data_IF_714850460800
#
_entry.id   IF_714850460800
#
_cell.length_a   1.000
_cell.length_b   1.000
_cell.length_c   1.000
_cell.angle_alpha   90.00
_cell.angle_beta   90.00
_cell.angle_gamma   90.00
#
_symmetry.space_group_name_H-M   'P 1'
#
loop_
_entity.id
_entity.type
_entity.pdbx_description
1 polymer ?
#
# COMPACT_ATOMS: atom_id res chain seq x y z
N UNK A 1 -7.74 11.19 -4.89
CA UNK A 1 -7.49 11.64 -3.51
C UNK A 1 -6.26 10.68 -3.47
N UNK A 2 -5.85 9.20 -3.12
CA UNK A 2 -4.91 8.39 -2.78
C UNK A 2 -3.38 8.13 -3.36
N UNK A 3 -3.29 8.84 -4.29
CA UNK A 3 -2.06 9.34 -5.13
C UNK A 3 -1.09 10.14 -4.12
N UNK A 4 -1.68 11.90 -3.98
CA UNK A 4 -1.42 12.52 -2.61
C UNK A 4 -1.23 12.21 -1.37
N UNK A 5 -2.09 11.06 -1.12
CA UNK A 5 -1.62 11.10 0.46
C UNK A 5 -0.77 10.13 0.30
N UNK A 6 -0.20 8.96 -0.89
CA UNK A 6 1.04 8.53 -1.16
C UNK A 6 2.34 9.10 -0.92
N UNK A 7 2.14 10.61 -2.33
CA UNK A 7 3.21 11.47 -1.97
C UNK A 7 3.82 11.88 -0.79
N UNK A 8 2.41 12.17 0.23
CA UNK A 8 3.18 12.95 1.11
C UNK A 8 3.57 11.77 2.33
N UNK A 9 3.70 10.45 2.40
CA UNK A 9 4.44 9.47 2.82
C UNK A 9 5.72 8.71 2.04
N UNK A 10 5.79 9.45 1.16
CA UNK A 10 7.03 8.86 0.39
C UNK A 10 7.60 10.18 0.22
N UNK A 11 9.25 10.00 1.09
CA UNK A 11 9.86 11.07 0.79
C UNK A 11 10.35 11.02 -0.99
N UNK A 12 10.61 11.80 -1.35
CA UNK A 12 11.37 12.58 -2.99
C UNK A 12 12.39 11.57 -3.41
N UNK A 13 13.00 11.57 -3.08
CA UNK A 13 14.69 10.49 -2.81
C UNK A 13 14.28 8.92 -2.83
N UNK A 14 12.81 8.63 -2.12
CA UNK A 14 12.93 7.24 -2.20
C UNK A 14 13.31 5.98 -3.31
N UNK A 15 14.15 5.21 -3.33
CA UNK A 15 14.39 4.16 -3.86
C UNK A 15 13.73 3.39 -3.76
N UNK A 16 14.07 2.19 -4.95
CA UNK A 16 13.45 0.76 -5.03
C UNK A 16 14.23 -0.19 -4.30
N UNK A 17 13.29 -1.20 -2.60
CA UNK A 17 14.07 -1.68 -1.75
C UNK A 17 13.64 -0.42 -0.35
N UNK A 18 13.71 0.53 -0.18
CA UNK A 18 13.17 1.49 0.70
C UNK A 18 12.22 0.76 1.65
N UNK A 19 11.93 1.01 2.95
CA UNK A 19 10.70 0.59 3.72
C UNK A 19 10.28 1.80 4.37
N UNK A 20 9.46 2.28 4.31
CA UNK A 20 8.87 2.62 5.32
C UNK A 20 7.91 2.20 6.43
N UNK A 21 7.98 2.85 7.78
CA UNK A 21 7.22 2.12 8.98
C UNK A 21 6.56 2.60 9.90
N UNK A 22 5.13 2.90 9.68
CA UNK A 22 4.42 3.69 10.23
C UNK A 22 3.88 3.05 11.25
N UNK A 23 3.94 3.65 12.84
CA UNK A 23 3.50 2.84 14.32
C UNK A 23 1.88 3.12 13.92
N UNK A 24 1.47 1.98 14.44
CA UNK A 24 0.21 2.36 15.31
C UNK A 24 -0.11 1.13 16.43
N UNK A 25 -0.92 2.02 16.92
CA UNK A 25 -1.55 1.45 18.97
C UNK A 25 -0.70 0.29 19.28
N UNK A 26 -0.68 -0.66 19.28
CA UNK A 26 -0.40 -2.43 18.56
C UNK A 26 0.51 -3.21 17.75
N UNK A 27 0.58 -2.25 16.46
CA UNK A 27 0.57 -2.73 15.42
C UNK A 27 1.62 -1.62 14.64
N UNK A 28 2.28 -2.30 13.45
CA UNK A 28 2.89 -1.01 12.58
C UNK A 28 2.29 -1.75 10.46
N UNK A 29 2.28 -0.77 10.07
CA UNK A 29 1.46 -0.65 8.63
C UNK A 29 3.52 -0.30 7.74
N UNK A 30 3.87 -1.36 6.86
CA UNK A 30 5.22 -1.32 6.68
C UNK A 30 5.10 -1.24 5.07
N UNK A 31 5.01 -0.10 3.96
CA UNK A 31 5.77 0.43 2.97
C UNK A 31 6.94 -0.13 2.71
N UNK A 32 6.97 -0.88 1.47
CA UNK A 32 7.71 -1.09 0.66
C UNK A 32 7.70 -0.58 -0.84
N UNK A 33 9.01 0.18 -0.85
CA UNK A 33 8.40 0.09 -2.19
C UNK A 33 9.69 -0.69 -3.13
N UNK A 34 8.80 -1.37 -4.16
CA UNK A 34 9.02 -2.93 -4.78
C UNK A 34 10.18 -2.33 -6.07
N UNK A 35 9.60 -1.06 -6.42
CA UNK A 35 9.78 -0.78 -8.40
C UNK A 35 9.84 0.41 -8.34
N UNK A 36 11.25 1.39 -9.12
CA UNK A 36 11.00 2.92 -9.21
C UNK A 36 10.96 2.82 -10.35
N UNK A 37 10.34 3.45 -11.22
CA UNK A 37 10.76 3.90 -12.97
C UNK A 37 10.04 5.23 -12.49
N UNK A 38 10.18 6.15 -13.95
CA UNK A 38 10.71 7.66 -14.35
C UNK A 38 9.33 7.91 -13.93
N UNK A 39 7.71 7.22 -14.41
CA UNK A 39 6.85 7.90 -14.52
C UNK A 39 5.97 6.89 -13.54
N UNK A 40 6.69 5.41 -12.99
CA UNK A 40 5.67 4.94 -12.49
C UNK A 40 6.24 4.52 -11.03
N UNK A 41 5.77 4.05 -9.83
CA UNK A 41 6.46 3.22 -8.31
C UNK A 41 5.17 2.27 -7.89
N UNK A 42 5.97 1.27 -7.71
CA UNK A 42 5.40 -0.10 -7.27
C UNK A 42 5.51 -0.35 -6.12
N UNK A 43 4.18 -0.41 -4.95
CA UNK A 43 4.33 0.01 -3.70
C UNK A 43 3.57 -1.05 -3.32
N UNK A 44 4.21 -2.08 -2.31
CA UNK A 44 3.23 -3.03 -1.39
C UNK A 44 3.10 -2.76 0.29
N UNK A 45 1.65 -2.74 0.57
CA UNK A 45 2.00 -2.16 1.80
C UNK A 45 1.07 -3.02 2.75
N UNK A 46 1.70 -3.77 3.85
CA UNK A 46 1.57 -4.70 4.54
C UNK A 46 1.37 -4.54 6.50
N UNK A 47 0.99 -5.42 7.04
CA UNK A 47 0.74 -5.23 8.40
C UNK A 47 2.34 -5.56 8.94
N UNK A 48 2.83 -5.36 9.66
CA UNK A 48 4.07 -6.25 10.34
C UNK A 48 4.01 -7.38 11.76
N UNK A 49 2.76 -7.12 12.00
CA UNK A 49 2.19 -8.51 12.53
C UNK A 49 0.76 -9.01 11.75
N UNK A 50 0.65 -10.15 11.72
CA UNK A 50 -0.50 -11.10 11.69
C UNK A 50 -1.81 -10.15 12.61
N UNK A 51 -2.75 -9.74 12.56
CA UNK A 51 -3.96 -9.88 13.19
C UNK A 51 -4.14 -11.00 14.04
N UNK A 52 -4.11 -11.93 13.50
CA UNK A 52 -4.45 -13.10 14.42
C UNK A 52 -3.53 -14.33 13.76
N UNK A 53 -3.03 -15.25 14.86
CA UNK A 53 -1.58 -15.94 14.51
C UNK A 53 -1.64 -16.96 13.60
N UNK A 54 -2.78 -17.71 12.89
CA UNK A 54 -3.02 -18.17 11.46
C UNK A 54 -3.57 -17.50 10.42
N UNK A 55 -3.83 -16.18 10.57
CA UNK A 55 -4.29 -15.44 9.63
C UNK A 55 -2.98 -14.83 8.53
N UNK A 56 -3.09 -14.94 7.01
CA UNK A 56 -2.44 -13.99 6.59
C UNK A 56 -2.05 -12.88 6.88
N UNK A 57 -0.76 -12.34 6.75
CA UNK A 57 -0.64 -10.75 6.79
C UNK A 57 -1.49 -10.13 5.75
N UNK A 58 -2.21 -9.32 6.03
CA UNK A 58 -3.19 -8.70 5.32
C UNK A 58 -1.58 -7.62 3.93
N UNK A 59 -1.99 -7.68 2.65
CA UNK A 59 -0.86 -6.62 1.95
C UNK A 59 -1.67 -6.31 0.93
N UNK A 60 -1.68 -5.10 0.19
CA UNK A 60 -2.03 -4.28 -0.50
C UNK A 60 -0.70 -4.00 -1.69
N UNK A 61 -0.60 -4.66 -3.01
CA UNK A 61 0.10 -4.30 -4.23
C UNK A 61 -0.40 -2.47 -4.80
N UNK A 62 0.09 -1.61 -5.27
CA UNK A 62 -0.33 -0.12 -5.58
C UNK A 62 0.68 0.32 -6.24
N UNK A 63 0.15 0.59 -7.43
CA UNK A 63 1.10 1.06 -8.40
C UNK A 63 0.55 2.53 -8.47
N UNK A 64 1.59 3.25 -8.44
CA UNK A 64 1.71 5.02 -8.89
C UNK A 64 2.31 5.45 -10.38
N UNK A 65 1.30 6.17 -10.83
CA UNK A 65 1.51 6.85 -12.02
C UNK A 65 1.68 8.42 -12.11
N UNK A 66 2.52 8.63 -11.37
CA UNK A 66 2.94 10.42 -11.83
C UNK A 66 2.79 11.09 -12.61
N UNK A 67 2.54 10.94 -14.24
CA UNK A 67 2.19 11.46 -15.12
C UNK A 67 0.80 11.44 -14.79
N UNK A 68 0.22 10.79 -15.08
CA UNK A 68 -1.66 10.86 -14.32
C UNK A 68 -1.96 10.99 -13.18
N UNK A 69 -1.19 11.13 -12.21
CA UNK A 69 -1.15 11.79 -10.61
C UNK A 69 -2.19 10.90 -9.84
N UNK A 70 -2.23 9.35 -10.57
CA UNK A 70 -3.38 8.20 -10.28
C UNK A 70 -2.07 7.08 -9.52
N UNK A 71 -3.02 6.59 -8.47
CA UNK A 71 -2.75 5.27 -7.91
C UNK A 71 -3.95 4.31 -7.70
N UNK A 72 -3.72 3.20 -7.75
CA UNK A 72 -4.33 2.19 -8.46
C UNK A 72 -3.78 0.85 -7.74
N UNK A 73 -4.50 0.31 -7.20
CA UNK A 73 -4.75 -1.24 -6.00
C UNK A 73 -4.75 -2.47 -7.40
N UNK A 74 -3.33 -2.84 -7.47
CA UNK A 74 -3.28 -3.86 -8.25
C UNK A 74 -3.62 -5.48 -8.15
N UNK A 75 -3.33 -5.48 -6.51
CA UNK A 75 -4.01 -6.40 -5.63
C UNK A 75 -3.50 -6.58 -4.34
N UNK A 76 -4.29 -7.86 -3.70
CA UNK A 76 -4.17 -7.75 -2.50
C UNK A 76 -4.10 -9.03 -2.19
N UNK A 77 -3.43 -9.28 -1.13
CA UNK A 77 -3.04 -10.53 -0.62
C UNK A 77 -4.08 -11.27 0.22
N UNK A 78 -5.07 -11.85 -0.22
CA UNK A 78 -6.25 -12.25 0.57
C UNK A 78 -7.49 -11.88 -0.54
N UNK A 79 -7.64 -11.16 -1.44
CA UNK A 79 -8.42 -10.73 -2.29
C UNK A 79 -7.98 -11.12 -3.88
N UNK A 80 -8.58 -11.77 -4.10
CA UNK A 80 -8.43 -12.32 -5.96
C UNK A 80 -8.02 -11.06 -6.33
N UNK A 81 -6.80 -11.10 -7.42
CA UNK A 81 -6.54 -10.28 -8.80
C UNK A 81 -7.99 -10.37 -9.72
N UNK A 82 -7.95 -8.47 -9.22
CA UNK A 82 -9.30 -8.19 -10.26
C UNK A 82 -8.64 -7.81 -12.17
N UNK A 83 -8.93 -8.07 -12.54
CA UNK A 83 -8.72 -7.89 -14.17
C UNK A 83 -9.56 -6.35 -14.59
N UNK A 84 -9.04 -5.87 -15.68
CA UNK A 84 -8.45 -4.35 -15.61
C UNK A 84 -9.98 -4.33 -16.67
N UNK A 85 -10.71 -5.14 -17.34
CA UNK A 85 -11.66 -4.96 -17.96
C UNK A 85 -12.46 -6.33 -18.03
N UNK A 86 -13.50 -6.48 -17.69
CA UNK A 86 -14.83 -7.69 -17.58
C UNK A 86 -15.46 -6.98 -19.62
N UNK A 87 -15.48 -7.66 -20.07
CA UNK A 87 -16.61 -8.08 -20.89
C UNK A 87 -17.56 -8.10 -20.64
N UNK A 88 -18.74 -7.00 -20.95
CA UNK A 88 -20.22 -7.29 -20.05
C UNK A 88 -21.24 -7.93 -21.42
N UNK A 89 -21.61 -8.92 -20.69
CA UNK A 89 -22.28 -9.69 -19.65
C UNK A 89 -20.66 -10.66 -19.30
N UNK A 90 -20.49 -10.46 -18.04
CA UNK A 90 -19.01 -11.54 -17.59
C UNK A 90 -19.63 -12.59 -16.40
N UNK A 91 -19.57 -13.88 -17.26
CA UNK A 91 -19.89 -15.36 -16.88
C UNK A 91 -19.43 -15.21 -15.07
N UNK A 92 -19.15 -14.28 -14.05
CA UNK A 92 -18.31 -14.50 -13.06
C UNK A 92 -19.26 -13.19 -12.21
N UNK A 93 -19.88 -12.55 -12.98
CA UNK A 93 -20.54 -11.37 -11.88
C UNK A 93 -19.69 -10.42 -11.24
N UNK A 94 -18.95 -10.01 -11.60
CA UNK A 94 -17.96 -9.04 -11.59
C UNK A 94 -18.54 -7.57 -11.10
N UNK A 95 -18.88 -6.92 -10.12
CA UNK A 95 -19.24 -5.58 -10.23
C UNK A 95 -18.59 -4.88 -10.06
N UNK A 96 -18.83 -3.23 -11.01
CA UNK A 96 -18.23 -2.40 -10.93
C UNK A 96 -17.33 -1.40 -9.58
N UNK A 97 -18.30 -2.35 -8.50
CA UNK A 97 -17.82 -1.27 -7.26
C UNK A 97 -16.68 -2.15 -6.76
N UNK A 98 -16.37 -3.14 -6.76
CA UNK A 98 -15.00 -3.84 -6.90
C UNK A 98 -13.49 -2.58 -6.50
N UNK A 99 -13.28 -2.26 -8.21
CA UNK A 99 -12.10 -1.27 -7.98
C UNK A 99 -12.22 -0.26 -7.48
N UNK A 100 -13.47 0.38 -6.40
CA UNK A 100 -14.15 1.64 -5.63
C UNK A 100 -13.79 0.84 -4.37
N UNK A 101 -14.04 -0.45 -3.86
CA UNK A 101 -14.21 -0.70 -2.73
C UNK A 101 -12.68 -0.78 -1.99
N UNK A 102 -11.69 -1.65 -3.29
CA UNK A 102 -10.16 -1.40 -3.06
C UNK A 102 -9.35 -0.18 -3.07
N UNK A 103 -10.00 1.27 -3.77
CA UNK A 103 -9.95 2.34 -3.94
C UNK A 103 -9.84 2.89 -2.26
N UNK A 104 -11.19 2.40 -1.94
CA UNK A 104 -11.64 3.31 -0.19
C UNK A 104 -10.86 2.55 0.53
N UNK A 105 -10.36 1.11 0.42
CA UNK A 105 -9.90 -0.29 1.54
C UNK A 105 -8.19 0.64 1.34
N UNK A 106 -7.79 0.61 0.44
CA UNK A 106 -6.30 2.08 0.49
C UNK A 106 -6.47 3.08 0.82
N UNK A 107 -7.68 3.80 0.90
CA UNK A 107 -7.89 5.31 1.30
C UNK A 107 -7.28 4.81 2.72
N UNK A 108 -8.30 3.87 3.48
CA UNK A 108 -8.18 3.64 5.05
C UNK A 108 -7.01 3.54 5.86
N UNK A 109 -6.19 2.74 4.77
CA UNK A 109 -4.47 2.22 5.54
C UNK A 109 -4.08 3.77 5.30
N UNK A 110 -4.15 4.92 4.48
CA UNK A 110 -3.16 5.89 4.27
C UNK A 110 -3.60 6.97 5.32
N UNK A 111 -4.99 6.75 5.59
CA UNK A 111 -5.74 7.74 6.55
C UNK A 111 -4.98 7.44 7.99
N UNK A 112 -5.02 6.07 8.25
CA UNK A 112 -4.12 5.81 9.47
C UNK A 112 -2.43 5.72 9.63
N UNK A 113 -1.85 5.74 8.43
CA UNK A 113 -0.14 5.93 8.49
C UNK A 113 -0.58 7.22 8.42
N UNK A 114 -1.06 8.38 8.11
CA UNK A 114 -1.13 9.62 8.05
C UNK A 114 -1.05 10.23 9.63
N UNK A 115 -2.57 9.32 9.96
CA UNK A 115 -2.83 9.92 11.58
C UNK A 115 -1.37 9.64 12.36
N UNK A 116 -1.11 8.39 12.26
CA UNK A 116 -0.19 8.06 13.43
C UNK A 116 1.22 8.38 12.88
N UNK A 117 1.88 9.45 11.76
CA UNK A 117 2.67 9.42 11.44
C UNK A 117 3.79 8.34 11.16
N UNK A 118 4.77 9.10 10.68
CA UNK A 118 6.17 7.79 10.60
C UNK A 118 6.82 7.88 11.76
N UNK A 119 7.15 6.67 12.06
CA UNK A 119 7.86 5.92 12.82
C UNK A 119 9.14 5.44 12.69
N UNK A 120 10.03 6.68 12.71
CA UNK A 120 11.36 6.05 12.58
C UNK A 120 12.38 5.28 13.09
N UNK A 121 11.84 3.89 12.64
CA UNK A 121 12.83 3.11 13.43
C UNK A 121 14.16 2.75 12.03
N UNK A 122 15.19 4.00 12.81
CA UNK A 122 16.34 4.59 12.22
C UNK A 122 17.05 2.73 12.93
N UNK A 123 17.64 1.56 12.11
CA UNK A 123 17.76 0.43 12.77
C UNK A 123 19.33 1.14 12.92
N UNK A 124 20.17 2.03 12.64
CA UNK A 124 21.11 2.33 13.06
C UNK A 124 22.19 2.79 14.42
N UNK A 125 21.03 2.76 15.10
CA UNK A 125 21.83 3.31 16.54
C UNK A 125 21.73 2.38 17.78
N UNK A 126 21.27 1.01 17.73
CA UNK A 126 21.89 0.08 18.88
C UNK A 126 22.97 -0.53 19.13
N UNK A 127 24.49 0.41 18.93
CA UNK A 127 25.39 -0.18 19.74
C UNK A 127 25.97 0.88 20.31
N UNK A 128 25.80 1.43 21.15
CA UNK A 128 26.29 1.88 22.71
C UNK A 128 25.59 2.34 23.70
N UNK A 129 26.12 1.03 24.65
CA UNK A 129 25.83 1.33 25.89
C UNK A 129 26.22 0.37 26.68
#
# INVERSE_FOLDING_TARGET
>A
MNFRRLQKLLPADVAAGDCLRFGMATNAVELLVKERAPYTTMIELRLAKPLFADLPVPALQVRMYHDASLAEVMGAQGLRPVKPRYQYPNASMYQRDEKAQQNRYLGEWLSLCLSHGHSLDNPLNILEI
#
